data_IF_949963602342
#
_entry.id   IF_949963602342
#
_cell.length_a   1.000
_cell.length_b   1.000
_cell.length_c   1.000
_cell.angle_alpha   90.00
_cell.angle_beta   90.00
_cell.angle_gamma   90.00
#
_symmetry.space_group_name_H-M   'P 1'
#
loop_
_entity.id
_entity.type
_entity.pdbx_description
1 polymer ?
#
# COMPACT_ATOMS: atom_id res chain seq x y z
N UNK A 1 -26.02 12.21 23.08
CA UNK A 1 -26.67 13.79 21.99
C UNK A 1 -27.32 13.01 20.96
N UNK A 2 -28.02 12.75 20.53
CA UNK A 2 -29.30 12.72 19.58
C UNK A 2 -28.85 13.14 18.26
N UNK A 3 -29.23 12.19 17.13
CA UNK A 3 -29.11 11.99 15.89
C UNK A 3 -29.61 13.43 15.11
N UNK A 4 -28.89 14.98 15.19
CA UNK A 4 -29.10 15.78 14.73
C UNK A 4 -27.95 16.54 13.61
N UNK A 5 -26.95 15.94 14.45
CA UNK A 5 -25.92 16.33 13.35
C UNK A 5 -25.26 15.56 12.57
N UNK A 6 -25.58 14.60 12.14
CA UNK A 6 -25.62 14.06 10.92
C UNK A 6 -25.63 14.72 9.65
N UNK A 7 -26.53 15.75 9.89
CA UNK A 7 -27.12 16.64 8.43
C UNK A 7 -26.44 17.99 8.57
N UNK A 8 -25.15 18.26 9.35
CA UNK A 8 -24.68 20.04 9.27
C UNK A 8 -23.66 19.96 9.69
N UNK A 9 -22.64 18.98 9.45
CA UNK A 9 -20.97 19.08 8.82
C UNK A 9 -21.36 19.23 7.71
N UNK A 10 -21.15 20.40 7.29
CA UNK A 10 -20.54 21.15 5.75
C UNK A 10 -19.05 20.16 5.69
N UNK A 11 -18.96 18.80 5.45
CA UNK A 11 -18.54 18.11 4.97
C UNK A 11 -18.22 18.72 3.75
N UNK A 12 -17.00 18.93 3.06
CA UNK A 12 -17.31 18.95 1.64
C UNK A 12 -17.20 17.49 1.00
N UNK A 13 -18.33 16.82 1.45
CA UNK A 13 -18.55 15.51 0.53
C UNK A 13 -18.57 16.29 -0.80
N UNK A 14 -16.70 15.81 -1.38
CA UNK A 14 -17.03 15.61 -2.21
C UNK A 14 -17.35 14.32 -3.09
N UNK A 15 -18.72 15.58 -3.84
CA UNK A 15 -19.40 13.78 -4.72
C UNK A 15 -18.14 13.84 -5.46
N UNK A 16 -17.54 12.68 -5.41
CA UNK A 16 -16.72 12.37 -5.47
C UNK A 16 -17.77 11.55 -6.88
N UNK A 17 -17.85 12.61 -7.94
CA UNK A 17 -18.58 12.07 -8.79
C UNK A 17 -19.07 11.08 -9.95
N UNK A 18 -19.55 10.15 -9.38
CA UNK A 18 -19.65 8.61 -10.17
C UNK A 18 -19.49 9.08 -11.50
N UNK A 19 -17.85 8.20 -11.79
CA UNK A 19 -18.21 8.86 -13.16
C UNK A 19 -18.26 7.41 -13.28
N UNK A 20 -19.63 6.82 -13.60
CA UNK A 20 -19.72 5.87 -14.24
C UNK A 20 -19.81 6.35 -16.07
N UNK A 21 -18.92 5.95 -16.47
CA UNK A 21 -18.15 6.65 -17.78
C UNK A 21 -17.78 5.66 -18.36
N UNK A 22 -17.57 4.52 -19.04
CA UNK A 22 -16.95 3.35 -19.92
C UNK A 22 -16.01 3.08 -19.04
N UNK A 23 -15.96 1.38 -19.21
CA UNK A 23 -14.92 0.85 -19.13
C UNK A 23 -13.60 1.06 -20.40
N UNK A 24 -12.70 1.88 -19.69
CA UNK A 24 -11.82 2.31 -20.39
C UNK A 24 -10.29 1.17 -19.56
N UNK A 25 -10.49 0.54 -20.91
CA UNK A 25 -8.83 -0.22 -20.81
C UNK A 25 -7.82 0.67 -21.07
N UNK A 26 -6.75 0.29 -19.82
CA UNK A 26 -5.29 0.82 -19.79
C UNK A 26 -4.36 -0.01 -19.42
N UNK A 27 -3.28 0.36 -19.44
CA UNK A 27 -1.87 -0.53 -19.31
C UNK A 27 -0.93 0.60 -18.71
N UNK A 28 -0.21 -0.14 -18.00
CA UNK A 28 1.11 0.57 -17.58
C UNK A 28 1.89 -0.48 -17.44
N UNK A 29 3.61 -0.74 -17.24
CA UNK A 29 4.79 -1.46 -17.00
C UNK A 29 5.34 -1.17 -15.98
N UNK A 30 5.90 -2.53 -15.44
CA UNK A 30 6.90 -2.20 -13.95
C UNK A 30 8.14 -3.36 -15.00
N UNK A 31 9.11 -2.55 -14.08
CA UNK A 31 10.83 -3.35 -14.06
C UNK A 31 11.57 -2.28 -13.26
N UNK A 32 12.79 -3.09 -12.81
CA UNK A 32 13.33 -2.23 -11.97
C UNK A 32 14.98 -2.96 -11.53
N UNK A 33 15.73 -2.17 -10.86
CA UNK A 33 17.41 -2.03 -10.45
C UNK A 33 18.20 -1.86 -12.41
N UNK A 34 18.27 -1.07 -12.61
CA UNK A 34 19.02 -0.76 -13.72
C UNK A 34 20.52 -0.61 -13.30
N UNK A 35 21.08 -0.43 -11.77
CA UNK A 35 22.22 0.12 -11.51
C UNK A 35 23.41 -0.40 -12.29
N UNK A 36 24.56 0.20 -12.49
CA UNK A 36 25.48 -0.08 -13.28
C UNK A 36 26.90 0.72 -12.64
N UNK A 37 28.04 -0.04 -12.55
CA UNK A 37 29.48 0.55 -11.99
C UNK A 37 29.77 2.11 -12.19
N UNK A 38 29.71 1.63 -13.79
CA UNK A 38 30.42 3.39 -14.92
C UNK A 38 29.54 4.24 -14.54
N UNK A 39 28.04 4.18 -15.30
CA UNK A 39 27.75 5.80 -15.19
C UNK A 39 26.70 5.66 -14.27
N UNK A 40 26.30 4.72 -13.48
CA UNK A 40 25.75 4.47 -12.57
C UNK A 40 24.59 3.33 -12.60
N UNK A 41 24.15 3.13 -14.52
CA UNK A 41 22.99 3.32 -15.16
C UNK A 41 23.36 1.90 -16.30
N UNK A 42 23.09 1.01 -16.06
CA UNK A 42 23.13 0.19 -17.61
C UNK A 42 22.10 0.12 -18.75
N UNK A 43 22.85 1.75 -19.24
CA UNK A 43 21.73 2.54 -20.47
C UNK A 43 21.73 1.33 -21.46
N UNK A 44 21.96 0.27 -22.06
CA UNK A 44 21.41 -0.16 -23.25
C UNK A 44 20.25 -1.22 -22.70
N UNK A 45 20.15 -1.43 -21.68
CA UNK A 45 19.34 -2.45 -21.39
C UNK A 45 18.36 -1.42 -21.00
N UNK A 46 18.40 -0.41 -20.40
CA UNK A 46 17.04 0.59 -19.65
C UNK A 46 17.13 1.08 -21.19
N UNK A 47 17.46 1.54 -22.25
CA UNK A 47 16.88 2.15 -23.07
C UNK A 47 15.96 1.29 -23.99
N UNK A 48 16.49 -0.01 -24.44
CA UNK A 48 15.67 -1.08 -24.83
C UNK A 48 14.23 -1.18 -24.05
N UNK A 49 14.53 -1.18 -22.64
CA UNK A 49 13.41 -1.57 -22.03
C UNK A 49 12.12 0.17 -22.00
N UNK A 50 12.89 1.77 -21.58
CA UNK A 50 12.22 2.49 -21.91
C UNK A 50 11.62 2.64 -23.44
N UNK A 51 11.90 2.51 -24.83
CA UNK A 51 11.34 1.58 -25.96
C UNK A 51 10.18 1.33 -25.50
N UNK A 52 10.37 0.14 -25.07
CA UNK A 52 8.97 -0.62 -25.07
C UNK A 52 7.68 -0.25 -23.91
N UNK A 53 7.83 0.57 -22.86
CA UNK A 53 6.93 1.29 -22.51
C UNK A 53 6.56 2.09 -23.27
N UNK A 54 7.10 3.08 -24.31
CA UNK A 54 6.73 3.84 -24.90
C UNK A 54 5.99 3.05 -26.71
N UNK A 55 6.59 1.99 -27.09
CA UNK A 55 5.53 1.04 -28.11
C UNK A 55 4.56 0.26 -27.28
N UNK A 56 4.37 0.22 -26.45
CA UNK A 56 3.09 -0.27 -25.25
C UNK A 56 2.20 0.20 -25.90
N UNK A 57 2.51 2.17 -25.48
CA UNK A 57 1.50 3.20 -25.07
C UNK A 57 0.92 2.84 -23.68
N UNK A 58 2.36 2.86 -22.94
CA UNK A 58 1.67 2.84 -21.12
C UNK A 58 1.37 4.20 -20.86
N UNK A 59 -0.11 3.78 -19.75
CA UNK A 59 -0.36 4.60 -19.29
C UNK A 59 0.87 5.58 -18.15
N UNK A 60 1.38 4.45 -17.88
CA UNK A 60 2.68 5.11 -16.63
C UNK A 60 3.74 3.92 -16.82
N UNK A 61 4.72 3.68 -16.26
CA UNK A 61 5.83 3.42 -15.85
C UNK A 61 5.63 3.41 -14.04
N UNK A 62 5.64 2.12 -13.46
CA UNK A 62 6.46 1.62 -12.32
C UNK A 62 7.64 1.04 -11.83
N UNK A 63 8.17 1.81 -11.27
CA UNK A 63 10.16 1.38 -10.72
C UNK A 63 10.22 1.45 -9.98
N UNK A 64 10.29 -0.19 -9.10
CA UNK A 64 10.48 -0.25 -7.78
C UNK A 64 11.96 -0.10 -7.21
N UNK A 65 12.44 0.71 -7.27
CA UNK A 65 14.01 1.16 -6.79
C UNK A 65 15.36 0.85 -7.61
N UNK A 66 16.38 1.15 -7.46
CA UNK A 66 17.72 0.94 -7.85
C UNK A 66 17.92 1.10 -9.17
N UNK A 67 17.27 2.68 -9.14
CA UNK A 67 17.70 3.60 -10.32
C UNK A 67 19.25 3.36 -10.78
N UNK A 68 20.02 3.69 -9.91
CA UNK A 68 20.92 3.96 -10.22
C UNK A 68 22.85 3.47 -9.13
N UNK A 69 23.76 3.47 -9.83
CA UNK A 69 24.51 2.61 -8.25
C UNK A 69 24.58 2.80 -7.13
N UNK A 70 24.74 4.44 -6.92
CA UNK A 70 24.83 5.15 -5.82
C UNK A 70 26.17 4.45 -4.51
N UNK A 71 26.61 3.66 -5.14
CA UNK A 71 27.82 3.08 -3.86
C UNK A 71 28.72 4.06 -3.87
N UNK A 72 29.41 4.05 -2.74
CA UNK A 72 30.89 5.42 -2.85
C UNK A 72 30.67 6.29 -3.23
N UNK A 73 29.17 6.66 -3.89
CA UNK A 73 29.56 7.96 -4.72
C UNK A 73 28.81 8.96 -3.71
N UNK A 74 29.77 10.02 -3.98
CA UNK A 74 29.52 11.65 -3.27
C UNK A 74 28.15 11.70 -3.61
N UNK A 75 27.78 13.08 -2.77
CA UNK A 75 25.98 13.35 -3.06
C UNK A 75 26.25 14.33 -4.86
N UNK A 76 27.27 14.62 -5.27
CA UNK A 76 27.36 15.17 -6.04
C UNK A 76 27.47 14.10 -7.69
N UNK A 77 27.99 12.70 -7.21
CA UNK A 77 27.97 11.93 -7.97
C UNK A 77 27.08 10.88 -8.16
N UNK A 78 26.52 10.93 -7.06
CA UNK A 78 25.01 10.18 -6.69
C UNK A 78 23.67 11.23 -7.78
N UNK A 79 24.70 12.61 -7.79
CA UNK A 79 22.68 13.10 -8.49
C UNK A 79 23.10 13.27 -9.80
N UNK A 80 24.17 12.73 -10.16
CA UNK A 80 24.74 12.40 -11.71
C UNK A 80 24.28 11.63 -12.01
N UNK A 81 24.20 10.85 -11.67
CA UNK A 81 23.78 9.12 -11.80
C UNK A 81 22.58 9.05 -12.17
N UNK A 82 21.44 9.75 -11.41
CA UNK A 82 20.12 10.06 -10.89
C UNK A 82 19.79 10.97 -12.85
N UNK A 83 20.52 12.07 -12.87
CA UNK A 83 20.15 12.67 -13.87
C UNK A 83 20.72 11.70 -15.27
N UNK A 84 22.01 11.13 -15.20
CA UNK A 84 21.81 9.80 -16.28
C UNK A 84 20.91 9.23 -16.55
N UNK A 85 20.17 8.78 -15.72
CA UNK A 85 18.85 7.69 -15.46
C UNK A 85 17.95 8.55 -16.40
N UNK A 86 17.73 9.53 -16.09
CA UNK A 86 16.63 10.63 -16.53
C UNK A 86 16.91 11.00 -17.86
N UNK A 87 18.12 10.98 -18.18
CA UNK A 87 18.32 11.20 -19.95
C UNK A 87 18.01 9.73 -21.04
N UNK A 88 18.51 8.35 -20.00
CA UNK A 88 18.02 7.89 -20.63
C UNK A 88 16.49 6.72 -20.83
N UNK A 89 16.10 7.33 -19.99
CA UNK A 89 14.22 7.64 -19.75
C UNK A 89 13.69 8.70 -20.22
N UNK A 90 14.06 9.59 -21.21
CA UNK A 90 13.54 10.54 -21.92
C UNK A 90 12.70 10.22 -22.50
N UNK A 91 13.10 9.13 -23.52
CA UNK A 91 11.84 9.25 -24.59
C UNK A 91 10.64 8.82 -23.55
N UNK A 92 10.24 8.18 -22.48
CA UNK A 92 9.32 8.10 -21.70
C UNK A 92 8.46 9.70 -21.66
N UNK A 93 9.03 10.08 -20.97
CA UNK A 93 8.86 11.72 -20.96
C UNK A 93 8.02 12.20 -21.63
N UNK A 94 8.89 12.35 -23.10
CA UNK A 94 8.66 13.20 -23.91
C UNK A 94 7.31 12.63 -24.33
N UNK A 95 6.98 11.23 -24.41
CA UNK A 95 6.19 10.43 -25.27
C UNK A 95 4.59 11.00 -24.23
N UNK A 96 4.82 11.56 -22.74
CA UNK A 96 3.74 12.23 -22.02
C UNK A 96 3.39 10.96 -20.96
N UNK A 97 3.85 9.74 -20.86
CA UNK A 97 3.64 8.44 -19.88
C UNK A 97 4.51 9.08 -18.66
N UNK A 98 3.65 8.93 -17.60
CA UNK A 98 4.38 8.71 -16.09
C UNK A 98 5.10 7.87 -15.93
N UNK A 99 5.87 8.56 -14.96
CA UNK A 99 7.22 7.57 -14.43
C UNK A 99 7.13 7.74 -12.97
N UNK A 100 6.99 6.90 -12.00
CA UNK A 100 6.71 6.56 -10.63
C UNK A 100 7.51 5.89 -10.49
N UNK A 101 8.54 6.34 -9.65
CA UNK A 101 9.81 5.62 -8.69
C UNK A 101 10.03 5.86 -7.61
N UNK A 102 9.95 4.60 -6.64
CA UNK A 102 10.80 4.62 -5.59
C UNK A 102 11.80 4.37 -5.07
N UNK A 103 12.13 4.76 -3.91
CA UNK A 103 14.21 5.05 -3.67
C UNK A 103 14.39 2.66 -3.49
N UNK A 104 15.50 2.92 -4.07
CA UNK A 104 15.95 1.70 -3.35
C UNK A 104 17.23 1.94 -2.19
N UNK A 105 17.63 0.48 -1.84
CA UNK A 105 19.27 0.96 -1.18
C UNK A 105 20.11 1.63 -1.50
N UNK A 106 20.73 1.48 -2.82
CA UNK A 106 20.92 2.40 -3.31
C UNK A 106 21.46 3.76 -3.82
N UNK A 107 19.76 3.98 -3.28
CA UNK A 107 19.34 5.30 -3.36
C UNK A 107 19.52 5.96 -2.12
N UNK A 108 20.26 5.16 -0.79
CA UNK A 108 20.62 5.55 0.53
C UNK A 108 21.79 5.14 0.90
N UNK A 109 22.98 4.92 -0.02
CA UNK A 109 24.15 4.12 0.38
C UNK A 109 25.12 5.67 0.73
N UNK A 110 24.59 6.36 1.10
CA UNK A 110 25.54 7.63 1.95
C UNK A 110 25.77 7.58 3.42
N UNK A 111 24.71 6.26 4.14
CA UNK A 111 25.05 5.81 5.23
C UNK A 111 25.10 4.65 5.09
N UNK A 112 25.74 3.67 4.08
CA UNK A 112 25.76 2.43 3.88
C UNK A 112 27.05 2.05 4.70
N UNK A 113 27.19 0.94 6.07
CA UNK A 113 28.09 0.40 6.76
C UNK A 113 28.16 1.20 7.47
N UNK A 114 27.46 2.43 8.10
CA UNK A 114 27.82 3.26 9.36
C UNK A 114 27.17 2.68 10.43
N UNK A 115 27.49 2.86 11.69
CA UNK A 115 26.72 2.25 12.86
C UNK A 115 25.04 3.21 12.89
N UNK A 116 24.52 1.31 13.60
CA UNK A 116 22.89 1.70 13.50
C UNK A 116 22.35 3.05 13.98
N UNK A 117 21.71 3.59 13.11
CA UNK A 117 20.88 5.04 13.83
C UNK A 117 21.79 6.55 13.20
N UNK A 118 22.80 5.88 12.38
CA UNK A 118 23.78 7.62 12.21
C UNK A 118 22.64 7.77 11.30
N UNK A 119 22.72 9.08 11.32
CA UNK A 119 21.80 10.00 10.65
C UNK A 119 22.88 10.26 9.48
N UNK A 120 22.06 10.84 8.05
CA UNK A 120 22.88 11.44 7.15
C UNK A 120 23.77 12.90 6.99
N UNK A 121 24.19 13.34 6.29
CA UNK A 121 24.71 14.50 6.60
C UNK A 121 23.15 15.44 6.55
N UNK A 122 22.89 16.27 7.15
CA UNK A 122 21.65 16.81 7.37
C UNK A 122 21.60 18.38 6.44
N UNK A 123 22.63 18.56 5.28
CA UNK A 123 22.60 19.73 4.82
C UNK A 123 22.94 18.95 3.11
N UNK A 124 23.66 17.96 3.35
CA UNK A 124 23.72 17.28 1.58
C UNK A 124 24.09 15.43 1.93
N UNK A 125 23.08 14.96 1.04
CA UNK A 125 22.62 13.57 0.96
C UNK A 125 22.02 12.87 0.21
N UNK A 126 21.92 12.02 -0.13
CA UNK A 126 21.42 11.29 -1.14
C UNK A 126 20.13 11.84 -1.06
N UNK A 127 19.23 11.52 0.16
CA UNK A 127 17.59 11.84 -0.01
C UNK A 127 17.23 13.44 -0.44
N UNK A 128 18.55 14.38 0.08
CA UNK A 128 18.29 16.24 -0.47
C UNK A 128 18.69 15.97 -2.32
N UNK A 129 19.32 15.00 -2.77
CA UNK A 129 20.19 15.19 -4.00
C UNK A 129 18.44 14.29 -4.60
N UNK A 130 17.77 13.25 -4.11
CA UNK A 130 16.80 12.90 -5.23
C UNK A 130 15.84 14.25 -5.15
N UNK A 131 15.85 14.67 -3.87
CA UNK A 131 14.88 15.75 -4.35
C UNK A 131 15.14 16.72 -5.28
N UNK A 132 16.33 17.13 -5.35
CA UNK A 132 16.68 17.93 -6.55
C UNK A 132 16.56 17.18 -7.62
N UNK A 133 16.57 16.22 -8.35
CA UNK A 133 15.59 15.61 -9.05
C UNK A 133 14.00 15.34 -9.48
N UNK A 134 13.61 14.57 -8.32
CA UNK A 134 12.14 14.34 -8.03
C UNK A 134 11.05 15.03 -7.55
N UNK A 135 11.61 16.04 -6.54
CA UNK A 135 11.16 17.41 -5.93
C UNK A 135 11.15 18.33 -6.47
N UNK A 136 11.68 18.41 -7.85
CA UNK A 136 11.98 19.81 -8.47
C UNK A 136 11.21 20.58 -9.11
N UNK A 137 10.49 21.35 -8.39
CA UNK A 137 9.80 22.58 -9.34
C UNK A 137 10.28 23.06 -10.87
N UNK A 138 11.67 22.80 -10.61
CA UNK A 138 12.14 23.31 -12.09
C UNK A 138 11.85 22.23 -13.31
N UNK A 139 11.29 21.00 -12.80
CA UNK A 139 11.50 20.40 -13.63
C UNK A 139 9.84 19.12 -13.83
N UNK A 140 8.96 19.76 -13.66
CA UNK A 140 7.71 19.56 -13.14
C UNK A 140 7.03 18.36 -13.92
N UNK A 141 7.75 18.13 -14.89
CA UNK A 141 7.79 16.69 -15.97
C UNK A 141 8.00 15.53 -15.03
N UNK A 142 8.98 15.85 -14.40
CA UNK A 142 9.75 14.77 -13.40
C UNK A 142 9.28 14.37 -11.93
N UNK A 143 8.53 15.51 -11.21
CA UNK A 143 8.23 15.35 -9.77
C UNK A 143 7.27 14.66 -9.49
N UNK A 144 7.50 14.03 -8.24
CA UNK A 144 6.77 12.43 -7.99
C UNK A 144 5.87 13.60 -7.02
N UNK A 145 4.54 12.80 -6.55
CA UNK A 145 3.77 13.33 -5.31
C UNK A 145 4.24 13.48 -4.27
N UNK A 146 3.61 14.60 -3.58
CA UNK A 146 4.30 15.17 -2.37
C UNK A 146 3.14 14.71 -1.01
N UNK A 147 1.82 13.78 -1.86
CA UNK A 147 1.24 13.65 -0.33
C UNK A 147 1.83 12.34 0.29
N UNK A 148 3.13 12.21 0.79
CA UNK A 148 3.35 10.99 1.77
C UNK A 148 3.50 11.69 3.17
N UNK A 149 3.65 10.92 4.25
CA UNK A 149 4.32 11.15 5.93
C UNK A 149 5.10 12.48 5.74
N UNK A 150 5.29 13.33 6.82
CA UNK A 150 6.38 14.34 7.04
C UNK A 150 7.68 13.87 6.83
N UNK A 151 8.50 13.91 6.21
CA UNK A 151 9.84 13.17 5.45
C UNK A 151 10.15 12.44 4.55
N UNK A 152 8.95 12.30 4.08
CA UNK A 152 8.69 11.48 2.97
C UNK A 152 8.46 12.08 1.76
N UNK A 153 8.20 12.87 1.61
CA UNK A 153 7.49 13.83 0.52
C UNK A 153 8.44 13.66 -0.80
N UNK A 154 7.51 13.09 -2.19
CA UNK A 154 8.42 12.70 -3.16
C UNK A 154 8.83 11.76 -2.81
N UNK A 155 8.86 10.71 -2.02
CA UNK A 155 9.50 9.46 -1.66
C UNK A 155 8.87 8.58 -1.56
N UNK A 156 7.41 8.37 -0.52
CA UNK A 156 6.44 7.89 -0.14
C UNK A 156 5.23 8.61 -0.99
N UNK A 157 4.06 7.92 -1.49
CA UNK A 157 3.18 8.52 -1.93
C UNK A 157 1.91 7.76 -2.89
N UNK A 158 0.97 8.50 -2.98
CA UNK A 158 0.06 7.54 -3.76
C UNK A 158 -1.25 8.16 -4.63
N UNK A 159 -1.30 7.99 -5.61
CA UNK A 159 -1.92 8.15 -6.91
C UNK A 159 -3.03 7.40 -7.17
N UNK A 160 -4.27 8.13 -8.02
CA UNK A 160 -5.69 7.48 -8.08
C UNK A 160 -4.92 7.74 -9.50
N UNK A 161 -5.23 6.92 -10.62
CA UNK A 161 -5.42 6.49 -12.19
C UNK A 161 -6.43 5.85 -12.18
N UNK A 162 -7.30 6.28 -13.30
CA UNK A 162 -8.93 5.59 -13.59
C UNK A 162 -9.69 4.75 -12.80
N UNK A 163 -9.54 4.07 -12.31
CA UNK A 163 -9.90 2.88 -11.89
C UNK A 163 -9.19 2.17 -10.58
N UNK A 164 -7.84 2.43 -10.43
CA UNK A 164 -6.72 2.28 -9.22
C UNK A 164 -6.54 3.18 -8.93
N UNK A 165 -5.98 2.70 -7.33
CA UNK A 165 -4.91 3.24 -6.34
C UNK A 165 -3.69 2.82 -7.15
N UNK A 166 -2.53 3.42 -6.72
CA UNK A 166 -1.39 3.23 -7.32
C UNK A 166 -0.59 3.88 -5.57
N UNK A 167 0.39 2.92 -5.25
CA UNK A 167 0.57 3.48 -3.75
C UNK A 167 2.34 2.89 -4.09
N UNK A 168 3.28 3.80 -3.53
CA UNK A 168 4.56 3.92 -3.56
C UNK A 168 5.23 3.99 -2.25
N UNK A 169 6.01 2.93 -1.87
CA UNK A 169 6.29 2.81 -0.37
C UNK A 169 7.71 3.44 -0.32
N UNK A 170 8.24 4.22 0.18
CA UNK A 170 10.19 4.58 0.74
C UNK A 170 10.05 3.33 1.88
N UNK A 171 11.21 2.68 1.73
CA UNK A 171 11.33 1.34 2.96
C UNK A 171 12.53 2.01 3.78
N UNK A 172 12.93 3.36 3.32
CA UNK A 172 14.42 3.96 3.85
C UNK A 172 14.49 5.04 4.75
N UNK A 173 13.40 5.04 5.19
CA UNK A 173 13.04 5.97 6.28
C UNK A 173 13.31 7.82 5.66
N UNK A 174 12.68 8.26 4.66
CA UNK A 174 12.83 9.45 3.91
C UNK A 174 14.04 9.86 4.23
N UNK A 175 13.90 11.31 4.19
CA UNK A 175 15.10 12.61 4.27
C UNK A 175 16.07 11.53 5.59
N UNK A 176 16.09 11.10 6.59
CA UNK A 176 16.66 10.70 7.68
C UNK A 176 17.65 9.25 7.99
N UNK A 177 16.89 8.45 6.83
CA UNK A 177 17.36 7.30 6.80
C UNK A 177 17.28 6.44 7.94
N UNK A 178 16.71 7.33 8.97
CA UNK A 178 16.93 6.35 10.84
C UNK A 178 16.74 5.01 10.88
N UNK A 179 15.85 4.29 9.98
CA UNK A 179 14.88 2.66 10.32
C UNK A 179 14.65 2.72 8.60
N UNK A 180 15.34 1.65 8.06
CA UNK A 180 15.13 1.03 7.02
C UNK A 180 14.80 0.04 7.61
N UNK A 181 13.85 -0.61 5.88
CA UNK A 181 12.94 -2.18 5.96
C UNK A 181 11.71 -1.73 6.93
N UNK A 182 10.85 -1.16 6.74
CA UNK A 182 9.72 -0.54 7.05
C UNK A 182 8.61 0.30 6.01
N UNK A 183 8.10 0.46 6.78
CA UNK A 183 7.33 1.86 5.60
C UNK A 183 6.67 2.77 6.80
N UNK A 184 5.96 3.76 6.63
CA UNK A 184 5.09 4.43 7.26
C UNK A 184 3.55 4.05 7.98
N UNK A 185 3.17 2.60 8.45
CA UNK A 185 2.12 2.23 8.44
C UNK A 185 1.03 2.96 8.65
N UNK A 186 0.56 3.78 9.74
CA UNK A 186 -0.18 4.36 9.88
C UNK A 186 -0.71 5.73 8.52
N UNK A 187 -0.06 5.79 7.80
CA UNK A 187 0.05 6.71 6.50
C UNK A 187 -0.49 5.50 6.01
N UNK A 188 -0.11 4.74 5.38
CA UNK A 188 -0.56 3.86 4.56
C UNK A 188 -1.93 2.93 4.44
N UNK A 189 -2.12 2.64 6.13
CA UNK A 189 -3.47 1.99 6.72
C UNK A 189 -4.64 3.61 6.29
N UNK A 190 -4.38 4.36 6.58
CA UNK A 190 -5.05 5.98 6.16
C UNK A 190 -5.74 5.94 5.13
N UNK A 191 -4.83 5.56 4.12
CA UNK A 191 -4.43 6.18 2.85
C UNK A 191 -5.88 4.64 2.24
N UNK A 192 -5.14 3.24 2.56
CA UNK A 192 -5.93 2.29 2.13
C UNK A 192 -7.63 3.01 2.50
N UNK A 193 -7.64 2.65 3.56
CA UNK A 193 -9.06 2.48 4.26
C UNK A 193 -9.76 4.04 3.60
N UNK A 194 -9.19 5.14 3.37
CA UNK A 194 -10.46 5.94 2.55
C UNK A 194 -10.41 5.33 1.01
N UNK A 195 -9.13 4.30 0.56
CA UNK A 195 -9.59 4.16 -1.17
C UNK A 195 -11.13 3.53 -1.25
N UNK A 196 -11.65 4.04 -2.30
CA UNK A 196 -12.42 3.94 -3.13
C UNK A 196 -12.56 2.66 -4.23
N UNK A 197 -11.15 2.94 -4.98
CA UNK A 197 -10.77 2.46 -6.03
C UNK A 197 -10.93 0.52 -6.35
N UNK A 198 -11.27 -0.30 -6.84
CA UNK A 198 -11.36 -1.37 -7.32
C UNK A 198 -9.83 -2.11 -6.80
N UNK A 199 -9.48 -1.65 -8.09
CA UNK A 199 -7.71 -1.89 -8.13
C UNK A 199 -6.78 -1.11 -7.19
N UNK A 200 -5.87 -1.98 -6.60
CA UNK A 200 -5.13 -1.42 -6.01
C UNK A 200 -3.77 -2.25 -6.13
N UNK A 201 -2.70 -1.33 -6.56
CA UNK A 201 -1.62 -1.64 -6.51
C UNK A 201 -0.76 -1.27 -6.26
N UNK A 202 0.72 -1.81 -5.28
CA UNK A 202 1.47 -1.62 -3.99
C UNK A 202 2.96 -1.65 -4.90
N UNK A 203 3.77 -0.71 -4.57
CA UNK A 203 5.32 -1.18 -4.87
C UNK A 203 6.29 -0.47 -4.04
N UNK A 204 7.33 -1.05 -3.73
CA UNK A 204 8.34 -0.57 -2.73
C UNK A 204 9.42 -1.45 -3.36
N UNK A 205 10.92 -1.56 -2.94
CA UNK A 205 12.05 -1.85 -3.47
C UNK A 205 12.23 -3.09 -2.87
N UNK A 206 12.11 -3.74 -1.41
CA UNK A 206 12.49 -5.00 -0.82
C UNK A 206 11.27 -5.87 -0.75
N UNK A 207 11.52 -7.19 -0.86
CA UNK A 207 11.12 -8.21 -1.08
C UNK A 207 9.86 -8.31 -0.05
N UNK A 208 8.83 -8.35 0.21
CA UNK A 208 7.99 -8.97 1.37
C UNK A 208 8.69 -10.06 1.80
N UNK A 209 8.37 -11.17 1.03
CA UNK A 209 9.22 -12.54 1.29
C UNK A 209 10.85 -12.82 0.36
N UNK A 210 11.38 -13.02 1.63
CA UNK A 210 12.41 -13.10 0.88
C UNK A 210 12.95 -14.31 -0.08
N UNK A 211 13.46 -13.99 -1.25
CA UNK A 211 14.61 -15.16 -2.06
C UNK A 211 15.77 -15.01 -1.47
N UNK A 212 17.06 -14.12 -2.07
CA UNK A 212 17.93 -14.05 -1.74
C UNK A 212 18.48 -13.31 -0.84
N UNK A 213 18.29 -11.86 -0.77
CA UNK A 213 19.00 -11.23 0.13
C UNK A 213 18.27 -10.87 1.62
N UNK A 214 19.44 -10.73 2.95
CA UNK A 214 19.28 -10.94 3.74
C UNK A 214 17.95 -9.87 4.14
N UNK A 215 19.20 -8.34 3.58
CA UNK A 215 18.05 -7.44 4.14
C UNK A 215 16.67 -7.22 3.40
N UNK A 216 15.57 -7.31 3.84
CA UNK A 216 13.98 -7.35 3.12
C UNK A 216 13.72 -7.49 4.11
N UNK A 217 12.38 -7.04 4.08
CA UNK A 217 11.34 -7.14 5.22
C UNK A 217 10.63 -7.95 5.83
N UNK A 218 11.17 -9.54 5.75
CA UNK A 218 11.54 -10.60 6.21
C UNK A 218 12.56 -10.31 7.39
N UNK A 219 13.22 -9.41 7.63
CA UNK A 219 13.94 -9.12 8.96
C UNK A 219 13.07 -8.54 9.73
N UNK A 220 12.05 -8.48 9.84
CA UNK A 220 11.31 -7.78 10.52
C UNK A 220 9.64 -8.06 10.32
N UNK A 221 9.08 -9.33 10.69
CA UNK A 221 8.09 -10.42 10.09
C UNK A 221 6.72 -9.39 10.66
N UNK A 222 7.49 -9.29 11.96
CA UNK A 222 5.25 -8.29 12.70
C UNK A 222 5.14 -6.84 11.66
N UNK A 223 6.40 -6.44 11.13
CA UNK A 223 6.17 -4.98 10.25
C UNK A 223 5.87 -5.82 8.99
N UNK A 224 5.67 -6.29 8.57
CA UNK A 224 5.79 -6.96 6.96
C UNK A 224 4.57 -7.56 7.21
N UNK A 225 4.37 -8.11 8.33
CA UNK A 225 2.46 -8.86 8.10
C UNK A 225 1.95 -7.37 7.98
N UNK A 226 2.24 -6.96 9.17
CA UNK A 226 1.03 -5.76 8.96
C UNK A 226 1.47 -4.87 7.54
N UNK A 227 1.95 -4.54 6.96
CA UNK A 227 1.90 -4.02 5.53
C UNK A 227 1.19 -4.87 4.34
N UNK A 228 1.48 -6.58 4.82
CA UNK A 228 0.60 -7.52 4.04
C UNK A 228 -0.54 -7.38 3.95
N UNK A 229 -0.85 -7.42 5.62
CA UNK A 229 -2.47 -7.35 5.98
C UNK A 229 -3.20 -6.10 5.50
N UNK A 230 -2.72 -4.72 5.29
CA UNK A 230 -3.18 -3.69 4.77
C UNK A 230 -3.45 -3.85 3.14
N UNK A 231 -2.39 -4.01 2.46
CA UNK A 231 -2.78 -4.55 0.95
C UNK A 231 -4.09 -5.22 0.64
N UNK A 232 -3.98 -6.57 1.63
CA UNK A 232 -5.17 -7.57 1.37
C UNK A 232 -6.67 -7.19 1.51
N UNK A 233 -6.66 -6.24 3.27
CA UNK A 233 -7.77 -5.75 3.33
C UNK A 233 -8.72 -4.78 2.25
N UNK A 234 -7.46 -3.80 1.95
CA UNK A 234 -7.34 -2.74 0.86
C UNK A 234 -8.29 -3.54 -0.41
N UNK A 235 -8.17 -5.22 -1.16
CA UNK A 235 -8.73 -5.75 -2.28
C UNK A 235 -7.59 -5.63 -3.27
N UNK A 236 -5.70 -5.11 -2.40
CA UNK A 236 -4.85 -5.60 -3.07
C UNK A 236 -4.53 -6.76 -3.57
N UNK A 237 -4.02 -7.38 -5.15
CA UNK A 237 -3.72 -8.28 -5.35
C UNK A 237 -2.31 -8.90 -5.42
N UNK A 238 -1.62 -7.10 -5.47
CA UNK A 238 -0.21 -7.23 -5.99
C UNK A 238 0.72 -6.86 -5.15
N UNK A 239 1.78 -6.82 -4.74
CA UNK A 239 2.80 -6.28 -4.20
C UNK A 239 4.31 -6.54 -5.72
N UNK A 240 4.72 -5.35 -5.99
CA UNK A 240 5.90 -4.89 -6.97
C UNK A 240 7.11 -4.91 -6.50
N UNK A 241 8.73 -5.24 -7.00
CA UNK A 241 9.28 -5.02 -5.74
C UNK A 241 10.47 -5.00 -6.43
N UNK A 242 11.66 -5.21 -6.19
CA UNK A 242 13.11 -5.17 -7.13
C UNK A 242 13.96 -6.02 -5.82
N UNK A 243 15.70 -5.34 -5.92
CA UNK A 243 16.25 -5.89 -5.06
C UNK A 243 17.09 -7.36 -5.79
N UNK A 244 16.57 -8.14 -5.21
CA UNK A 244 16.52 -9.49 -6.31
C UNK A 244 16.90 -9.45 -7.58
N UNK A 245 17.88 -9.68 -8.21
CA UNK A 245 18.02 -9.21 -9.43
C UNK A 245 17.84 -10.48 -10.74
N UNK A 246 16.55 -10.66 -10.64
CA UNK A 246 15.71 -11.35 -11.62
C UNK A 246 13.95 -11.19 -11.65
N UNK A 247 13.80 -12.00 -12.55
CA UNK A 247 11.78 -12.32 -12.44
C UNK A 247 11.53 -13.32 -11.38
N UNK A 248 11.17 -13.42 -10.54
CA UNK A 248 10.10 -14.02 -9.91
C UNK A 248 8.97 -13.75 -9.28
N UNK A 249 7.89 -14.36 -9.50
CA UNK A 249 6.46 -14.10 -9.26
C UNK A 249 6.10 -15.45 -8.23
N UNK A 250 5.20 -14.89 -6.63
CA UNK A 250 4.85 -16.42 -5.76
C UNK A 250 4.02 -16.05 -5.78
N UNK A 251 2.94 -16.71 -5.18
CA UNK A 251 1.59 -16.67 -4.56
C UNK A 251 1.90 -16.43 -3.07
N UNK A 252 1.07 -16.12 -2.27
CA UNK A 252 1.44 -15.68 -0.92
C UNK A 252 0.16 -16.10 0.26
N UNK A 253 -0.10 -17.60 0.39
CA UNK A 253 -1.07 -17.90 0.88
C UNK A 253 -1.05 -17.52 2.12
N UNK A 254 -2.14 -17.33 2.97
CA UNK A 254 -2.15 -16.56 4.59
C UNK A 254 -2.81 -17.70 5.04
N UNK A 255 -3.23 -19.09 4.63
CA UNK A 255 -4.15 -19.87 5.43
C UNK A 255 -5.60 -20.06 5.25
N UNK A 256 -5.86 -18.67 5.10
CA UNK A 256 -7.27 -18.65 5.49
C UNK A 256 -8.35 -19.51 4.73
N UNK A 257 -7.86 -20.31 3.38
CA UNK A 257 -8.39 -21.12 2.89
C UNK A 257 -9.45 -20.35 1.16
N UNK A 258 -8.62 -19.18 1.36
CA UNK A 258 -9.51 -18.05 0.38
C UNK A 258 -8.58 -17.47 -0.79
N UNK A 259 -7.70 -18.48 -1.63
CA UNK A 259 -7.13 -18.10 -2.38
C UNK A 259 -7.21 -17.15 -3.31
N UNK A 260 -8.46 -16.83 -3.69
CA UNK A 260 -9.04 -15.18 -4.45
C UNK A 260 -8.49 -14.10 -3.29
N UNK A 261 -8.62 -14.13 -2.50
CA UNK A 261 -7.96 -12.73 -1.68
C UNK A 261 -6.08 -13.01 -1.27
N UNK A 262 -5.50 -14.03 -1.79
CA UNK A 262 -3.97 -14.43 -1.69
C UNK A 262 -3.60 -12.55 -2.56
N UNK A 263 -2.03 -12.39 -1.88
CA UNK A 263 -1.62 -11.60 -2.84
C UNK A 263 -0.10 -12.20 -3.64
N UNK A 264 -0.30 -11.74 -4.75
CA UNK A 264 1.03 -12.11 -5.26
C UNK A 264 2.08 -11.21 -5.09
N UNK A 265 3.35 -11.59 -4.91
CA UNK A 265 4.69 -11.05 -4.76
C UNK A 265 5.48 -11.03 -6.37
N UNK A 266 5.46 -9.77 -6.86
CA UNK A 266 6.06 -9.87 -8.14
C UNK A 266 7.92 -8.83 -8.25
N UNK A 267 8.99 -10.05 -7.76
CA UNK A 267 10.19 -9.28 -8.26
C UNK A 267 10.22 -8.98 -9.38
N UNK A 268 10.51 -7.90 -10.26
CA UNK A 268 11.00 -7.40 -11.16
C UNK A 268 12.12 -6.70 -11.53
N UNK A 269 12.79 -6.95 -10.86
CA UNK A 269 14.36 -6.62 -11.08
C UNK A 269 15.29 -6.87 -11.93
N UNK A 270 14.88 -6.39 -13.38
CA UNK A 270 15.30 -6.90 -14.66
C UNK A 270 15.59 -5.89 -15.41
N UNK A 271 16.20 -4.73 -14.92
CA UNK A 271 16.61 -3.73 -15.82
C UNK A 271 17.54 -3.21 -15.90
N UNK A 272 18.67 -4.20 -16.11
CA UNK A 272 20.12 -4.38 -16.55
C UNK A 272 21.10 -4.62 -14.84
N UNK A 273 20.78 -4.87 -14.27
CA UNK A 273 21.33 -5.43 -12.81
C UNK A 273 22.38 -6.73 -13.11
N UNK A 274 22.93 -7.43 -12.52
CA UNK A 274 23.89 -8.23 -12.66
C UNK A 274 22.94 -9.19 -11.90
N UNK A 275 22.37 -10.25 -12.89
CA UNK A 275 21.83 -11.44 -11.73
C UNK A 275 22.54 -11.80 -10.78
N UNK A 276 21.44 -12.44 -9.50
CA UNK A 276 21.62 -13.46 -8.95
C UNK A 276 21.21 -14.76 -8.96
N UNK A 277 22.21 -15.77 -8.58
CA UNK A 277 20.98 -17.20 -8.91
C UNK A 277 20.95 -17.47 -7.48
N UNK A 278 19.50 -17.88 -7.96
CA UNK A 278 18.70 -18.50 -6.34
C UNK A 278 17.51 -19.73 -6.64
N UNK A 279 17.36 -20.22 -6.25
CA UNK A 279 16.07 -21.49 -6.61
C UNK A 279 15.59 -21.73 -5.37
N UNK A 280 14.69 -21.90 -5.44
CA UNK A 280 13.18 -22.23 -3.87
C UNK A 280 13.78 -22.94 -3.12
N UNK A 281 13.53 -23.13 -1.70
CA UNK A 281 12.14 -22.19 -1.49
C UNK A 281 12.52 -21.04 -0.71
N UNK A 282 11.43 -20.22 -0.40
CA UNK A 282 11.44 -18.88 0.07
C UNK A 282 11.76 -19.15 1.66
N UNK A 283 13.10 -18.90 1.95
CA UNK A 283 14.28 -19.43 3.51
C UNK A 283 14.06 -18.22 4.35
N UNK A 284 13.11 -17.23 3.82
CA UNK A 284 12.67 -15.66 5.01
C UNK A 284 11.85 -16.67 6.27
N UNK A 285 11.72 -15.01 7.22
CA UNK A 285 10.95 -15.65 8.06
C UNK A 285 9.50 -15.00 7.45
N UNK A 286 8.72 -16.08 7.30
CA UNK A 286 7.53 -15.68 6.52
C UNK A 286 5.88 -16.18 7.62
N UNK A 287 6.34 -15.68 8.69
CA UNK A 287 5.64 -15.93 10.01
C UNK A 287 4.82 -17.45 9.41
N UNK A 288 3.27 -17.04 9.70
CA UNK A 288 2.33 -17.66 9.18
C UNK A 288 2.27 -18.16 7.38
N UNK A 289 2.01 -17.08 6.59
CA UNK A 289 2.27 -17.43 5.24
C UNK A 289 3.02 -17.92 4.98
N UNK A 290 2.27 -18.88 3.55
CA UNK A 290 2.96 -19.83 2.68
C UNK A 290 3.26 -19.49 1.51
N UNK A 291 4.75 -18.72 1.12
CA UNK A 291 4.82 -17.97 -0.03
C UNK A 291 5.18 -19.61 -1.06
N UNK A 292 4.93 -19.50 -2.46
CA UNK A 292 4.92 -20.17 -3.12
C UNK A 292 5.31 -20.22 -4.64
N UNK A 293 6.29 -20.50 -5.18
CA UNK A 293 7.23 -19.59 -6.31
C UNK A 293 6.19 -20.26 -7.15
N UNK A 294 5.81 -19.74 -8.38
CA UNK A 294 5.13 -20.02 -9.96
C UNK A 294 5.60 -19.50 -10.67
N UNK A 295 7.00 -18.71 -10.84
CA UNK A 295 7.90 -18.53 -11.63
C UNK A 295 9.31 -17.85 -11.37
N UNK A 296 10.33 -18.33 -12.26
CA UNK A 296 11.36 -17.98 -11.99
C UNK A 296 12.04 -17.51 -12.82
N UNK A 297 12.17 -16.41 -13.47
CA UNK A 297 13.69 -16.03 -14.61
C UNK A 297 14.92 -15.26 -14.64
N UNK A 298 15.97 -15.56 -14.82
CA UNK A 298 17.02 -14.59 -14.39
C UNK A 298 17.52 -13.82 -16.11
N UNK A 299 16.68 -13.52 -16.65
CA UNK A 299 16.16 -12.75 -18.17
C UNK A 299 15.85 -11.04 -17.57
N UNK A 300 16.46 -10.28 -18.44
CA UNK A 300 16.15 -8.74 -18.90
C UNK A 300 14.50 -9.19 -19.04
N UNK A 301 13.80 -7.67 -18.88
CA UNK A 301 12.43 -7.92 -19.05
C UNK A 301 11.31 -6.95 -17.95
N UNK A 302 10.11 -7.12 -18.00
CA UNK A 302 9.00 -6.01 -17.77
C UNK A 302 7.99 -6.56 -17.50
N UNK A 303 6.98 -6.12 -16.52
CA UNK A 303 5.95 -6.91 -15.99
C UNK A 303 4.72 -6.37 -17.18
N UNK A 304 4.21 -6.27 -17.96
CA UNK A 304 2.68 -5.73 -18.95
C UNK A 304 1.27 -5.86 -18.09
N UNK A 305 1.30 -4.83 -17.24
CA UNK A 305 0.20 -4.80 -16.67
C UNK A 305 -1.12 -4.70 -17.17
N UNK A 306 -1.91 -5.35 -17.93
CA UNK A 306 -3.65 -4.92 -18.83
C UNK A 306 -5.07 -4.52 -18.00
N UNK A 307 -5.46 -3.60 -17.65
CA UNK A 307 -6.36 -3.30 -16.80
C UNK A 307 -7.74 -3.32 -17.84
N UNK A 308 -8.67 -4.26 -17.88
CA UNK A 308 -9.67 -4.05 -18.28
C UNK A 308 -11.27 -3.97 -17.00
N UNK A 309 -11.52 -2.64 -16.94
CA UNK A 309 -12.56 -2.60 -15.94
C UNK A 309 -11.96 -3.41 -14.75
N UNK A 310 -13.29 -4.77 -14.20
CA UNK A 310 -12.66 -4.89 -13.10
C UNK A 310 -11.31 -6.19 -13.10
N UNK A 311 -11.04 -6.60 -14.60
CA UNK A 311 -9.78 -7.80 -14.90
C UNK A 311 -8.66 -7.33 -15.20
N UNK A 312 -7.89 -7.44 -14.58
CA UNK A 312 -6.34 -7.61 -14.87
C UNK A 312 -6.12 -8.70 -14.89
N UNK A 313 -4.84 -8.34 -16.13
CA UNK A 313 -4.12 -9.65 -16.55
C UNK A 313 -2.74 -9.35 -16.73
N UNK A 314 -1.48 -9.90 -15.99
CA UNK A 314 -0.24 -9.54 -15.89
C UNK A 314 0.62 -10.08 -16.62
N UNK A 315 1.42 -10.25 -17.89
CA UNK A 315 2.15 -10.74 -18.68
C UNK A 315 3.76 -10.53 -18.07
N UNK A 316 4.59 -11.75 -17.78
CA UNK A 316 5.94 -11.23 -17.81
C UNK A 316 6.56 -11.38 -19.55
N UNK A 317 6.89 -10.32 -19.84
CA UNK A 317 7.56 -9.81 -21.38
C UNK A 317 8.77 -10.10 -21.01
N UNK A 318 9.52 -11.26 -21.45
CA UNK A 318 10.82 -11.93 -21.42
C UNK A 318 12.02 -11.27 -22.82
N UNK A 319 13.04 -10.44 -22.53
CA UNK A 319 13.91 -10.52 -23.60
C UNK A 319 14.71 -12.03 -24.03
N UNK A 320 14.19 -12.08 -25.13
CA UNK A 320 14.49 -13.61 -25.73
C UNK A 320 16.25 -14.11 -25.25
N UNK A 321 17.25 -13.15 -25.23
CA UNK A 321 18.16 -13.41 -24.87
C UNK A 321 19.32 -12.22 -23.68
N UNK A 322 19.57 -12.53 -22.67
CA UNK A 322 20.68 -11.52 -22.27
C UNK A 322 21.62 -10.87 -23.31
N UNK A 323 22.50 -11.76 -24.32
CA UNK A 323 23.27 -11.05 -25.25
C UNK A 323 22.80 -9.81 -26.07
N UNK A 324 23.38 -8.83 -25.53
CA UNK A 324 23.27 -7.53 -26.17
C UNK A 324 23.32 -7.16 -27.56
N UNK A 325 23.93 -8.11 -27.78
CA UNK A 325 24.75 -7.82 -29.24
C UNK A 325 23.77 -8.64 -30.42
N UNK A 326 22.58 -8.95 -29.69
CA UNK A 326 21.60 -9.67 -30.54
C UNK A 326 19.84 -8.81 -30.09
N UNK A 327 19.42 -9.07 -31.55
CA UNK A 327 18.35 -8.24 -31.76
C UNK A 327 17.34 -7.69 -29.90
N UNK A 328 16.89 -7.02 -29.81
CA UNK A 328 16.17 -6.81 -28.23
C UNK A 328 14.74 -7.23 -28.67
N UNK A 329 14.00 -8.42 -28.71
CA UNK A 329 13.08 -9.28 -29.34
C UNK A 329 12.83 -9.28 -27.73
N UNK A 330 11.42 -8.90 -27.31
CA UNK A 330 10.88 -9.24 -26.07
C UNK A 330 9.68 -10.31 -26.10
N UNK A 331 9.47 -11.00 -25.60
CA UNK A 331 8.13 -11.96 -25.86
C UNK A 331 7.21 -12.37 -24.41
N UNK A 332 6.38 -12.71 -24.71
CA UNK A 332 5.23 -13.05 -23.70
C UNK A 332 5.78 -14.55 -22.69
N UNK A 333 6.11 -14.56 -21.82
CA UNK A 333 6.41 -15.56 -20.72
C UNK A 333 5.13 -16.21 -20.20
N UNK A 334 5.24 -16.42 -18.47
CA UNK A 334 4.03 -16.22 -17.96
C UNK A 334 2.90 -15.30 -17.80
N UNK A 335 1.94 -15.66 -17.64
CA UNK A 335 0.88 -14.91 -17.76
C UNK A 335 -0.40 -15.36 -16.43
N UNK A 336 -0.65 -14.20 -15.68
CA UNK A 336 -1.43 -14.54 -14.37
C UNK A 336 -2.71 -13.13 -14.29
N UNK A 337 -3.65 -13.61 -13.61
CA UNK A 337 -4.92 -12.61 -13.55
C UNK A 337 -5.32 -12.49 -12.75
N UNK A 338 -6.41 -11.12 -12.21
CA UNK A 338 -7.33 -11.57 -11.29
C UNK A 338 -8.58 -10.14 -11.56
N UNK A 339 -9.85 -10.58 -11.26
CA UNK A 339 -10.48 -10.36 -11.18
C UNK A 339 -11.20 -9.53 -9.88
N UNK A 340 -11.68 -8.66 -9.60
CA UNK A 340 -12.23 -7.66 -8.75
C UNK A 340 -13.47 -7.77 -8.15
N UNK A 341 -14.30 -8.63 -7.43
CA UNK A 341 -15.43 -8.11 -7.02
C UNK A 341 -16.28 -6.97 -6.44
N UNK A 342 -16.84 -5.87 -7.35
CA UNK A 342 -17.52 -4.92 -6.31
C UNK A 342 -18.44 -5.14 -5.33
N UNK A 343 -17.89 -4.41 -4.07
CA UNK A 343 -18.69 -4.56 -2.77
C UNK A 343 -18.70 -3.89 -1.84
N UNK A 344 -19.64 -3.74 -0.93
CA UNK A 344 -19.25 -3.15 0.34
C UNK A 344 -18.30 -3.42 1.20
N UNK A 345 -17.17 -2.70 1.97
CA UNK A 345 -16.30 -2.43 2.97
C UNK A 345 -16.82 -2.22 4.01
N UNK A 346 -16.82 -3.17 4.88
CA UNK A 346 -16.72 -2.37 6.53
C UNK A 346 -15.55 -1.63 7.14
N UNK A 347 -15.73 -1.00 7.94
CA UNK A 347 -14.78 0.58 8.37
C UNK A 347 -15.38 0.40 9.67
N UNK A 348 -16.31 0.06 10.50
CA UNK A 348 -16.22 0.24 11.41
C UNK A 348 -17.83 -0.15 12.20
N UNK A 349 -17.69 -1.32 13.33
CA UNK A 349 -16.36 -1.78 14.12
C UNK A 349 -15.98 -2.98 13.29
N UNK A 350 -14.58 -2.86 12.80
CA UNK A 350 -13.96 -3.77 12.01
C UNK A 350 -12.39 -4.62 12.82
N UNK A 351 -12.97 -4.99 14.54
CA UNK A 351 -12.40 -5.67 14.80
C UNK A 351 -11.17 -4.98 15.94
N UNK A 352 -11.11 -6.29 17.12
CA UNK A 352 -10.47 -5.68 18.54
C UNK A 352 -11.41 -4.63 19.07
N UNK A 353 -12.63 -3.65 18.69
CA UNK A 353 -13.33 -2.92 19.59
C UNK A 353 -14.11 -3.26 20.55
N UNK A 354 -14.18 -2.64 21.77
CA UNK A 354 -14.95 -2.69 22.66
C UNK A 354 -16.22 -2.61 22.55
N UNK A 355 -17.18 -2.92 22.24
CA UNK A 355 -18.94 -1.72 22.78
C UNK A 355 -19.52 -2.40 23.55
N UNK A 356 -20.09 -1.11 23.89
CA UNK A 356 -21.02 -1.40 25.34
C UNK A 356 -22.56 -1.95 24.95
N UNK A 357 -22.85 -3.18 25.55
CA UNK A 357 -24.32 -3.63 25.12
C UNK A 357 -25.38 -2.79 25.42
N UNK A 358 -26.72 -3.08 24.58
CA UNK A 358 -27.81 -2.11 24.34
C UNK A 358 -27.17 -0.65 24.07
N UNK A 359 -26.34 -0.25 23.77
CA UNK A 359 -26.12 0.98 23.42
C UNK A 359 -26.15 1.39 21.43
N UNK A 360 -25.82 2.79 21.36
CA UNK A 360 -26.32 3.22 20.23
C UNK A 360 -24.63 3.26 19.45
N UNK A 361 -24.07 2.56 18.21
CA UNK A 361 -22.73 2.43 17.71
C UNK A 361 -23.12 2.88 16.31
N UNK A 362 -22.21 3.94 15.86
CA UNK A 362 -22.64 4.03 14.35
C UNK A 362 -21.58 2.88 13.56
N UNK A 363 -22.25 2.20 12.65
CA UNK A 363 -21.68 1.58 12.05
C UNK A 363 -20.86 2.15 11.03
N UNK A 364 -20.19 2.03 10.14
CA UNK A 364 -19.54 2.14 9.01
C UNK A 364 -18.82 1.37 7.56
N UNK A 365 -19.51 1.88 6.64
CA UNK A 365 -18.96 1.12 5.47
C UNK A 365 -18.70 2.12 4.27
N UNK A 366 -17.55 1.38 3.16
CA UNK A 366 -17.60 2.05 1.70
C UNK A 366 -17.97 1.68 1.12
N UNK A 367 -18.31 1.75 -0.30
CA UNK A 367 -18.90 0.78 -1.40
C UNK A 367 -17.09 1.10 -2.65
N UNK A 368 -16.51 -0.19 -2.49
CA UNK A 368 -16.04 0.00 -3.80
C UNK A 368 -16.76 0.36 -5.30
N UNK A 369 -15.28 0.94 -6.27
CA UNK A 369 -15.68 1.22 -7.43
C UNK A 369 -16.36 0.55 -7.96
N UNK A 370 -17.29 0.91 -8.96
CA UNK A 370 -17.43 -0.65 -9.93
C UNK A 370 -19.02 -1.21 -9.42
N UNK A 371 -19.59 -0.88 -8.09
CA UNK A 371 -20.01 -1.85 -7.73
C UNK A 371 -22.01 -0.32 -7.42
N UNK A 372 -22.61 -1.03 -8.36
CA UNK A 372 -24.12 -0.37 -8.13
C UNK A 372 -24.81 -0.84 -7.26
N UNK A 373 -24.50 -0.36 -5.33
CA UNK A 373 -25.22 -0.93 -4.55
C UNK A 373 -26.05 0.00 -4.29
N UNK A 374 -27.42 0.18 -4.35
CA UNK A 374 -28.60 0.82 -3.33
C UNK A 374 -29.08 0.80 -2.19
N UNK A 375 -28.99 -0.40 -1.99
CA UNK A 375 -29.54 -0.94 -0.79
C UNK A 375 -28.50 -1.73 0.15
N UNK A 376 -28.08 -2.07 1.15
CA UNK A 376 -27.33 -2.87 2.03
C UNK A 376 -27.91 -3.55 2.90
N UNK A 377 -28.15 -4.62 3.03
CA UNK A 377 -28.51 -5.75 4.49
C UNK A 377 -27.31 -5.68 5.64
N UNK A 378 -27.13 -5.12 6.82
CA UNK A 378 -26.69 -5.13 7.77
C UNK A 378 -27.05 -6.14 8.96
N UNK A 379 -25.51 -7.04 9.40
CA UNK A 379 -25.95 -8.34 9.89
C UNK A 379 -25.21 -8.10 11.09
N UNK A 380 -24.95 -8.95 12.45
CA UNK A 380 -23.99 -9.54 12.90
C UNK A 380 -24.15 -10.52 13.50
N UNK A 381 -23.12 -11.47 14.06
CA UNK A 381 -22.71 -12.79 14.86
C UNK A 381 -22.40 -12.19 15.83
N UNK A 382 -22.46 -13.35 17.21
CA UNK A 382 -21.64 -13.27 18.34
C UNK A 382 -20.84 -14.58 18.54
N UNK A 383 -20.99 -15.34 17.44
CA UNK A 383 -20.43 -16.90 17.25
C UNK A 383 -19.47 -17.02 16.23
N UNK A 384 -18.92 -15.99 16.08
CA UNK A 384 -17.80 -15.80 15.21
C UNK A 384 -18.00 -16.34 13.84
N UNK A 385 -19.10 -15.97 13.46
CA UNK A 385 -19.74 -16.13 11.95
C UNK A 385 -20.57 -17.19 11.71
N UNK A 386 -20.81 -18.05 12.75
CA UNK A 386 -21.30 -19.11 12.74
C UNK A 386 -22.95 -19.06 12.72
N UNK A 387 -23.51 -18.28 13.03
CA UNK A 387 -25.06 -17.46 13.08
C UNK A 387 -24.77 -16.00 12.38
N UNK A 388 -25.87 -15.49 11.82
CA UNK A 388 -25.62 -14.33 11.37
C UNK A 388 -27.34 -13.93 11.83
N UNK A 389 -27.40 -12.93 12.36
CA UNK A 389 -28.68 -11.76 13.12
C UNK A 389 -28.55 -10.73 12.11
N UNK A 390 -29.79 -10.66 11.18
CA UNK A 390 -30.19 -9.56 10.28
C UNK A 390 -30.61 -8.25 11.65
N UNK A 391 -29.71 -7.38 11.18
CA UNK A 391 -29.88 -6.06 12.09
C UNK A 391 -31.26 -4.86 11.27
N UNK A 392 -30.60 -4.58 10.06
CA UNK A 392 -31.94 -4.02 9.06
C UNK A 392 -31.61 -3.85 7.31
N UNK A 393 -32.12 -4.02 6.92
CA UNK A 393 -32.13 -3.06 5.54
C UNK A 393 -32.51 -2.06 5.00
N UNK A 394 -31.15 -1.01 4.74
CA UNK A 394 -30.78 0.37 4.70
C UNK A 394 -30.84 0.83 3.41
N UNK A 395 -30.82 1.84 2.55
CA UNK A 395 -30.31 2.62 2.04
C UNK A 395 -28.66 2.87 1.73
N UNK A 396 -27.84 2.26 0.61
CA UNK A 396 -26.29 2.45 1.18
C UNK A 396 -26.22 3.98 1.15
N UNK A 397 -25.74 4.37 2.60
CA UNK A 397 -25.23 5.67 2.95
C UNK A 397 -24.27 5.53 3.50
N UNK A 398 -23.39 4.56 3.65
CA UNK A 398 -22.21 4.40 4.05
C UNK A 398 -22.04 4.67 5.71
N UNK A 399 -23.31 4.45 6.16
CA UNK A 399 -23.20 4.86 8.15
C UNK A 399 -24.63 4.48 8.22
N UNK A 400 -24.71 3.27 9.04
CA UNK A 400 -26.04 3.42 10.02
C UNK A 400 -25.85 3.07 11.49
N UNK A 401 -26.73 3.84 12.57
CA UNK A 401 -27.11 3.88 13.84
C UNK A 401 -27.61 2.52 14.47
N UNK A 402 -26.31 1.65 14.85
CA UNK A 402 -26.68 0.11 15.19
C UNK A 402 -26.91 0.32 16.69
N UNK A 403 -27.98 -0.15 17.43
CA UNK A 403 -28.55 -0.44 18.76
C UNK A 403 -28.07 -2.01 18.96
N UNK A 404 -26.85 -2.11 20.11
CA UNK A 404 -26.24 -3.18 19.91
C UNK A 404 -27.43 -3.94 20.79
N UNK A 405 -27.18 -5.39 20.52
CA UNK A 405 -27.78 -6.16 21.10
C UNK A 405 -27.63 -6.23 22.59
N UNK A 406 -28.14 -6.78 23.68
CA UNK A 406 -27.97 -7.23 24.87
C UNK A 406 -27.15 -8.55 25.24
N UNK A 407 -26.03 -8.57 24.44
CA UNK A 407 -25.27 -9.74 24.84
C UNK A 407 -24.02 -9.37 24.92
N UNK A 408 -23.43 -10.73 25.86
CA UNK A 408 -21.54 -10.45 26.36
C UNK A 408 -20.68 -11.34 25.08
N UNK A 409 -20.30 -11.13 24.65
CA UNK A 409 -19.13 -12.21 23.31
C UNK A 409 -18.04 -11.35 22.94
N UNK A 410 -16.63 -11.92 22.84
CA UNK A 410 -15.60 -11.63 22.59
C UNK A 410 -15.44 -12.20 20.86
N UNK A 411 -16.39 -12.67 20.42
CA UNK A 411 -16.59 -13.58 19.30
C UNK A 411 -17.90 -12.70 18.23
N UNK A 412 -17.68 -11.12 18.52
CA UNK A 412 -18.86 -10.46 17.57
C UNK A 412 -18.09 -10.29 16.22
N UNK A 413 -18.94 -10.50 15.36
CA UNK A 413 -18.09 -10.09 13.60
C UNK A 413 -19.84 -9.07 13.22
N UNK A 414 -19.40 -8.21 11.93
CA UNK A 414 -20.41 -7.38 11.47
C UNK A 414 -20.16 -7.49 9.74
N UNK A 415 -21.27 -8.15 9.11
CA UNK A 415 -21.54 -8.15 8.01
C UNK A 415 -22.12 -6.91 7.46
N UNK A 416 -21.59 -6.64 6.32
CA UNK A 416 -22.45 -5.43 5.24
C UNK A 416 -22.49 -6.14 3.84
N UNK A 417 -23.75 -6.13 3.14
CA UNK A 417 -23.96 -6.83 2.20
C UNK A 417 -24.75 -6.25 1.38
N UNK A 418 -24.37 -5.99 -0.06
CA UNK A 418 -25.44 -6.01 -1.38
C UNK A 418 -26.78 -6.81 -0.93
N UNK A 419 -27.83 -5.82 -1.00
CA UNK A 419 -29.36 -6.43 -0.59
C UNK A 419 -30.00 -7.36 -1.70
N UNK A 420 -29.35 -7.13 -3.10
CA UNK A 420 -29.52 -7.80 -4.82
C UNK A 420 -28.92 -8.31 -4.92
N UNK A 421 -27.43 -8.39 -4.13
CA UNK A 421 -26.26 -9.68 -4.64
C UNK A 421 -25.99 -10.36 -3.60
N UNK A 422 -26.16 -11.60 -2.88
CA UNK A 422 -25.96 -12.07 -1.53
C UNK A 422 -24.70 -12.32 -1.80
N UNK A 423 -23.60 -12.79 -2.78
CA UNK A 423 -22.30 -12.95 -2.42
C UNK A 423 -21.47 -11.36 -2.74
N UNK A 424 -22.05 -10.48 -2.78
CA UNK A 424 -21.68 -8.75 -2.96
C UNK A 424 -21.48 -8.11 -0.89
N UNK A 425 -20.59 -9.18 -0.74
CA UNK A 425 -20.25 -8.15 0.98
C UNK A 425 -19.32 -8.69 1.41
N UNK A 426 -19.18 -7.51 2.61
CA UNK A 426 -18.11 -7.76 3.83
C UNK A 426 -18.13 -7.66 5.01
N UNK A 427 -17.33 -8.35 5.99
CA UNK A 427 -16.88 -9.00 7.23
C UNK A 427 -15.92 -8.27 8.14
N UNK A 428 -16.41 -7.74 9.00
CA UNK A 428 -15.12 -6.92 10.01
C UNK A 428 -14.07 -8.03 10.03
N UNK A 429 -12.72 -7.62 10.03
CA UNK A 429 -12.12 -7.71 9.60
C UNK A 429 -11.34 -8.94 11.09
N UNK A 430 -11.59 -8.74 12.04
CA UNK A 430 -11.02 -9.15 13.12
C UNK A 430 -12.48 -9.72 14.47
N UNK A 431 -13.04 -10.40 15.33
CA UNK A 431 -13.87 -10.37 15.85
C UNK A 431 -13.80 -8.79 17.18
N UNK A 432 -14.55 -8.24 17.18
CA UNK A 432 -15.00 -7.04 18.15
C UNK A 432 -15.61 -8.05 19.26
N UNK A 433 -16.03 -7.01 20.82
CA UNK A 433 -16.12 -7.39 21.56
C UNK A 433 -17.89 -6.73 21.82
N UNK A 434 -18.98 -7.58 22.55
CA UNK A 434 -20.08 -6.82 22.93
C UNK A 434 -20.08 -7.18 24.48
N UNK A 435 -20.47 -5.96 25.18
CA UNK A 435 -20.38 -6.57 26.99
C UNK A 435 -21.41 -5.47 27.55
N UNK A 436 -21.97 -6.14 28.64
CA UNK A 436 -22.71 -5.24 29.38
C UNK A 436 -21.52 -4.47 30.44
N UNK A 437 -21.79 -3.10 30.66
CA UNK A 437 -21.08 -2.40 31.78
C UNK A 437 -22.26 -3.11 32.81
N UNK A 438 -21.49 -4.22 34.18
CA UNK A 438 -22.05 -4.39 35.28
C UNK A 438 -21.85 -3.12 36.10
N UNK A 439 -20.55 -2.52 36.43
CA UNK A 439 -20.68 -1.66 37.10
C UNK A 439 -20.31 -0.46 36.46
N UNK A 440 -20.58 0.74 36.95
CA UNK A 440 -19.87 1.91 36.53
C UNK A 440 -18.67 2.02 37.00
N UNK A 441 -17.58 2.41 36.53
CA UNK A 441 -16.71 2.78 36.64
C UNK A 441 -16.24 4.34 36.94
N UNK A 442 -15.99 4.99 38.05
CA UNK A 442 -15.57 6.64 37.97
C UNK A 442 -14.33 7.21 37.05
N UNK A 443 -13.46 6.48 36.58
CA UNK A 443 -12.30 6.40 35.96
C UNK A 443 -11.88 5.96 34.72
N UNK A 444 -13.06 5.14 34.13
CA UNK A 444 -13.68 4.90 32.69
C UNK A 444 -14.03 6.05 32.12
N UNK A 445 -13.03 6.52 31.35
CA UNK A 445 -13.16 7.86 30.41
C UNK A 445 -13.42 7.81 29.32
N UNK A 446 -12.82 6.54 28.93
CA UNK A 446 -13.55 6.41 27.05
C UNK A 446 -14.80 5.50 27.10
N UNK A 447 -15.78 5.07 28.56
CA UNK A 447 -16.78 4.23 28.25
C UNK A 447 -16.61 3.13 28.23
N UNK A 448 -15.55 2.33 27.83
CA UNK A 448 -14.89 0.92 27.95
C UNK A 448 -15.31 -0.19 28.57
N UNK A 449 -15.38 0.44 30.28
CA UNK A 449 -15.71 -0.30 31.08
C UNK A 449 -14.91 -1.16 31.78
N UNK A 450 -13.82 -0.71 31.46
CA UNK A 450 -12.59 -1.22 32.43
C UNK A 450 -11.52 0.31 32.39
N UNK A 451 -10.31 0.14 33.38
CA UNK A 451 -10.10 1.32 33.85
C UNK A 451 -8.48 0.67 33.29
N UNK A 452 -8.38 1.29 32.38
CA UNK A 452 -6.47 0.95 31.75
C UNK A 452 -5.71 1.87 31.23
N UNK A 453 -4.97 1.63 30.28
CA UNK A 453 -3.76 2.57 30.26
C UNK A 453 -4.09 3.32 29.30
N UNK A 454 -5.28 3.23 28.14
CA UNK A 454 -6.27 4.07 27.24
C UNK A 454 -6.62 5.69 28.11
N UNK A 455 -7.68 4.94 29.51
CA UNK A 455 -8.35 5.95 30.57
C UNK A 455 -6.61 6.69 31.30
N UNK A 456 -5.54 6.45 31.47
CA UNK A 456 -4.72 6.81 32.03
C UNK A 456 -4.02 8.16 30.75
N UNK A 457 -4.07 7.43 29.42
CA UNK A 457 -3.77 8.26 28.61
C UNK A 457 -4.41 9.87 28.55
N UNK A 458 -6.01 9.37 28.24
CA UNK A 458 -7.13 10.50 28.48
C UNK A 458 -6.74 11.22 29.72
N UNK A 459 -6.83 10.99 30.86
CA UNK A 459 -6.45 11.61 32.25
C UNK A 459 -5.17 12.61 31.45
N UNK A 460 -3.66 11.88 31.19
CA UNK A 460 -2.93 12.43 31.09
C UNK A 460 -2.81 13.52 30.24
N UNK A 461 -3.68 13.04 29.07
CA UNK A 461 -3.75 13.85 27.90
C UNK A 461 -4.91 15.54 28.31
N UNK A 462 -5.54 15.34 28.92
CA UNK A 462 -6.22 16.79 29.65
C UNK A 462 -5.34 17.46 30.65
N UNK A 463 -4.43 16.43 31.12
CA UNK A 463 -3.33 16.99 32.52
C UNK A 463 -2.28 17.84 31.70
N UNK A 464 -2.23 17.48 30.63
CA UNK A 464 -0.80 18.08 29.60
C UNK A 464 -1.48 19.56 29.07
N UNK A 465 -2.73 19.00 28.35
CA UNK A 465 -3.66 20.16 28.26
C UNK A 465 -3.82 21.41 28.95
N UNK A 466 -4.05 21.41 30.11
CA UNK A 466 -4.86 22.07 31.07
C UNK A 466 -5.28 21.15 32.25
N UNK A 467 -4.38 20.72 32.95
CA UNK A 467 -4.45 20.68 34.61
C UNK A 467 -4.97 21.13 35.51
N UNK A 468 -5.52 22.58 35.54
CA UNK A 468 -5.76 23.62 36.25
C UNK A 468 -6.67 24.67 35.28
N UNK A 469 -7.85 24.67 35.34
CA UNK A 469 -8.50 25.72 34.58
C UNK A 469 -9.01 26.81 35.48
N UNK A 470 -7.90 27.07 36.30
CA UNK A 470 -7.88 28.42 36.70
C UNK A 470 -6.25 29.20 36.10
N UNK A 471 -5.53 28.56 35.65
CA UNK A 471 -4.96 29.23 34.79
C UNK A 471 -5.01 29.65 33.48
N UNK A 472 -4.37 30.94 33.32
CA UNK A 472 -4.10 32.00 32.22
C UNK A 472 -3.67 31.68 31.09
N UNK A 473 -3.04 30.70 31.06
CA UNK A 473 -2.00 30.11 30.07
C UNK A 473 -3.05 28.90 29.69
N UNK A 474 -4.38 28.41 30.03
CA UNK A 474 -4.88 27.49 29.63
C UNK A 474 -5.86 27.88 28.73
N UNK A 475 -5.60 27.34 27.24
CA UNK A 475 -6.88 27.24 26.45
C UNK A 475 -7.98 26.16 26.08
N UNK A 476 -9.00 26.06 27.08
CA UNK A 476 -9.81 25.29 26.69
C UNK A 476 -10.48 24.93 25.05
N UNK A 477 -10.33 23.78 24.87
CA UNK A 477 -11.17 23.16 23.50
C UNK A 477 -12.61 24.15 23.41
N UNK A 478 -12.85 24.23 21.73
CA UNK A 478 -14.02 24.76 21.29
C UNK A 478 -15.33 23.72 21.39
#
# INVERSE_FOLDING_TARGET
>A
MNCTRCRNILCWCVLAATAASGAERWRFIVTCDSRQAVTGVNEPVLAELASEVVRHRADFLLYPGDLVHGVRATPNQFEQQLWNWVQVMRPIYEAGIGVYVCRGNHEAMDVAGAEPGTEPDPIDNHALRWLRVFGNAAHPDLMLPDNGPAGEEHMTYAVVHKNAMIVSLDQYAGIRHQIAHRVNQDWLDERLERNAQPHVFVFGHEPAFRTYHSDCLDAFPSRRDALWESIKRAGGRTYFCGHDHYYDHAVVDDGDGMPENDIHQLIVATAGAPFYTWAPPYLGDNSYFLPEQLCHAPRYGYVLVEVDDLEVTLTWMERRSNDLSLPPLYGPGETWGYRVEPGPVVLWPNGNERLAASQAHTVRWKTTGGADIRQVVIEYSADEGTNWTPVDRVTNSGCYEWRAPAVDSDACLLRIRDADRLHAYDVSDRPFSLFHCRMQLRADLNGDCRVDFDDLAILLGEWLMCGNPDDPACDPLP
#
